data_IF_887925760774
#
_entry.id   IF_887925760774
#
_cell.length_a   1.000
_cell.length_b   1.000
_cell.length_c   1.000
_cell.angle_alpha   90.00
_cell.angle_beta   90.00
_cell.angle_gamma   90.00
#
_symmetry.space_group_name_H-M   'P 1'
#
loop_
_entity.id
_entity.type
_entity.pdbx_description
1 polymer ?
#
# COMPACT_ATOMS: atom_id res chain seq x y z
N UNK A 1 17.38 -18.16 9.51
CA UNK A 1 17.55 -16.91 9.17
C UNK A 1 17.07 -16.72 7.63
N UNK A 2 15.90 -16.21 7.28
CA UNK A 2 15.48 -15.80 5.83
C UNK A 2 16.14 -14.75 5.91
N UNK A 3 16.59 -14.19 4.37
CA UNK A 3 16.86 -13.14 4.03
C UNK A 3 15.80 -12.76 2.71
N UNK A 4 15.30 -11.44 2.87
CA UNK A 4 14.66 -10.25 1.92
C UNK A 4 15.76 -9.81 1.08
N UNK A 5 15.46 -9.88 -0.61
CA UNK A 5 16.03 -9.58 -1.49
C UNK A 5 14.96 -8.60 -2.29
N UNK A 6 15.33 -6.85 -2.27
CA UNK A 6 14.57 -6.11 -1.94
C UNK A 6 15.53 -5.44 -3.21
N UNK A 7 14.73 -4.87 -4.63
CA UNK A 7 15.10 -4.03 -5.80
C UNK A 7 14.73 -2.52 -4.98
N UNK A 8 16.24 -1.90 -4.90
CA UNK A 8 15.63 -0.32 -4.90
C UNK A 8 14.90 0.02 -6.44
N UNK A 9 14.56 1.14 -6.05
CA UNK A 9 13.63 1.50 -7.38
C UNK A 9 14.02 3.42 -7.25
N UNK A 10 14.46 3.86 -8.98
CA UNK A 10 14.40 5.23 -8.62
C UNK A 10 13.23 6.30 -8.51
N UNK A 11 12.00 5.69 -8.94
CA UNK A 11 10.88 6.33 -9.04
C UNK A 11 9.80 5.07 -8.88
N UNK A 12 8.68 5.22 -9.00
CA UNK A 12 7.61 4.45 -9.03
C UNK A 12 7.60 3.51 -10.21
N UNK A 13 8.19 3.45 -11.26
CA UNK A 13 8.26 2.84 -12.49
C UNK A 13 9.56 2.51 -12.99
N UNK A 14 11.42 3.08 -12.40
CA UNK A 14 12.07 3.04 -13.00
C UNK A 14 13.07 2.42 -12.48
N UNK A 15 13.41 1.47 -12.21
CA UNK A 15 14.15 0.37 -11.65
C UNK A 15 15.98 0.92 -12.07
N UNK A 16 16.08 1.33 -12.97
CA UNK A 16 17.75 1.52 -13.69
C UNK A 16 17.95 2.82 -13.13
N UNK A 17 19.19 2.78 -12.84
CA UNK A 17 20.10 3.77 -12.33
C UNK A 17 21.08 4.21 -13.76
N UNK A 18 21.29 5.42 -14.03
CA UNK A 18 22.64 5.39 -14.80
C UNK A 18 23.61 6.18 -14.23
N UNK A 19 23.82 6.23 -12.51
CA UNK A 19 24.72 6.33 -11.79
C UNK A 19 24.00 5.86 -10.65
N UNK A 20 25.12 4.98 -9.56
CA UNK A 20 24.50 4.62 -7.90
C UNK A 20 26.07 4.81 -7.58
N UNK A 21 25.36 5.69 -5.98
CA UNK A 21 26.63 6.50 -4.98
C UNK A 21 25.91 6.23 -4.00
N UNK A 22 27.09 5.41 -2.99
CA UNK A 22 27.17 4.49 -1.84
C UNK A 22 27.96 5.73 -1.04
N UNK A 23 27.86 5.34 0.24
CA UNK A 23 28.97 5.84 1.28
C UNK A 23 28.01 5.03 2.43
N UNK A 24 29.35 4.42 3.44
CA UNK A 24 28.62 4.44 4.96
C UNK A 24 29.84 5.03 5.71
N UNK A 25 29.71 5.06 6.89
CA UNK A 25 30.31 6.04 7.87
C UNK A 25 31.11 5.12 8.60
N UNK A 26 31.00 3.99 8.15
CA UNK A 26 32.30 3.16 8.77
C UNK A 26 33.22 2.51 7.54
N UNK A 27 32.64 2.99 6.82
CA UNK A 27 33.43 2.49 5.49
C UNK A 27 32.74 0.94 5.42
N UNK A 28 32.75 0.49 4.10
CA UNK A 28 32.77 -0.86 3.71
C UNK A 28 33.93 -1.55 2.87
N UNK A 29 33.20 -2.48 2.81
CA UNK A 29 34.58 -3.63 1.29
C UNK A 29 33.52 -3.41 0.25
N UNK A 30 33.87 -3.41 -0.43
CA UNK A 30 33.66 -3.59 -2.08
C UNK A 30 34.44 -5.26 -2.48
N UNK A 31 33.64 -5.94 -3.40
CA UNK A 31 34.00 -7.42 -3.43
C UNK A 31 33.50 -7.21 -4.95
N UNK A 32 34.26 -7.44 -6.15
CA UNK A 32 34.15 -7.11 -7.42
C UNK A 32 34.68 -8.48 -7.88
N UNK A 33 33.74 -9.96 -7.99
CA UNK A 33 34.67 -10.90 -8.62
C UNK A 33 35.29 -11.57 -7.50
N UNK A 34 36.42 -11.90 -7.98
CA UNK A 34 37.55 -12.41 -6.64
C UNK A 34 38.42 -11.48 -6.24
N UNK A 35 38.46 -10.30 -6.43
CA UNK A 35 39.23 -9.27 -5.47
C UNK A 35 38.02 -8.31 -4.51
N UNK A 36 38.57 -7.89 -3.84
CA UNK A 36 37.93 -7.15 -3.34
C UNK A 36 39.47 -5.77 -2.46
N UNK A 37 38.13 -4.87 -2.08
CA UNK A 37 38.76 -3.83 -1.23
C UNK A 37 38.14 -2.81 -0.75
N UNK A 38 39.22 -2.07 0.72
CA UNK A 38 38.01 -1.70 1.30
C UNK A 38 37.90 0.30 1.52
N UNK A 39 37.07 0.46 1.55
CA UNK A 39 36.74 2.02 1.85
C UNK A 39 37.28 2.84 3.14
N UNK A 40 37.35 3.87 2.96
CA UNK A 40 37.87 4.86 4.26
C UNK A 40 36.62 5.11 4.80
N UNK A 41 36.18 5.51 6.43
CA UNK A 41 35.08 5.81 7.09
C UNK A 41 34.53 7.20 5.77
N UNK A 42 32.81 7.18 5.55
CA UNK A 42 32.53 8.07 5.05
C UNK A 42 32.88 8.36 3.90
N UNK A 43 33.61 7.52 3.07
CA UNK A 43 34.30 7.55 1.39
C UNK A 43 33.43 7.41 0.58
N UNK A 44 33.02 7.73 -0.58
CA UNK A 44 31.99 7.39 -1.59
C UNK A 44 32.50 6.68 -2.78
N UNK A 45 31.49 5.77 -2.72
CA UNK A 45 32.15 5.19 -4.00
C UNK A 45 30.74 5.19 -5.01
N UNK A 46 30.58 5.45 -6.47
CA UNK A 46 30.53 5.77 -7.24
C UNK A 46 30.60 4.93 -8.59
N UNK A 47 29.57 4.22 -8.78
CA UNK A 47 29.77 3.38 -9.91
C UNK A 47 28.51 3.93 -11.34
N UNK A 48 28.86 3.87 -12.65
CA UNK A 48 28.30 4.43 -13.82
C UNK A 48 28.47 3.46 -14.84
N UNK A 49 27.53 3.31 -15.75
CA UNK A 49 27.84 2.11 -16.32
C UNK A 49 29.28 1.80 -17.28
N UNK A 50 30.50 2.77 -17.48
CA UNK A 50 31.62 2.51 -17.92
C UNK A 50 32.73 1.89 -16.55
N UNK A 51 32.12 1.91 -15.68
CA UNK A 51 32.94 1.08 -14.18
C UNK A 51 33.07 -0.52 -14.54
N UNK A 52 34.76 -0.29 -14.97
CA UNK A 52 35.74 -1.70 -14.88
C UNK A 52 35.03 -2.93 -14.45
N UNK A 53 34.64 -2.65 -12.70
CA UNK A 53 34.41 -3.60 -12.18
C UNK A 53 32.92 -4.10 -12.51
N UNK A 54 32.83 -3.82 -13.30
CA UNK A 54 31.10 -4.53 -14.06
C UNK A 54 31.95 -5.71 -14.82
N UNK A 55 32.80 -6.01 -15.65
CA UNK A 55 33.65 -6.87 -16.16
C UNK A 55 33.82 -8.30 -15.33
N UNK A 56 33.84 -8.45 -14.08
CA UNK A 56 34.04 -9.15 -12.88
C UNK A 56 32.21 -9.78 -12.84
N UNK A 57 31.33 -8.81 -13.48
CA UNK A 57 29.84 -9.33 -13.12
C UNK A 57 29.49 -8.59 -12.16
N UNK A 58 28.42 -9.17 -10.58
CA UNK A 58 27.85 -8.16 -9.84
C UNK A 58 29.02 -7.64 -8.62
N UNK A 59 28.66 -6.67 -7.96
CA UNK A 59 29.69 -5.93 -7.24
C UNK A 59 28.88 -6.03 -5.80
N UNK A 60 29.13 -6.10 -5.13
CA UNK A 60 29.06 -6.29 -3.55
C UNK A 60 29.44 -5.71 -2.93
N UNK A 61 28.50 -4.73 -2.00
CA UNK A 61 29.22 -3.56 -0.71
C UNK A 61 28.70 -4.01 0.55
N UNK A 62 29.58 -4.44 1.24
CA UNK A 62 28.99 -4.86 2.67
C UNK A 62 29.86 -4.01 3.33
N UNK A 63 28.44 -3.41 4.36
CA UNK A 63 29.22 -2.38 5.68
C UNK A 63 30.24 -2.37 6.53
N UNK A 64 31.21 -2.12 7.02
CA UNK A 64 31.69 -2.93 8.63
C UNK A 64 31.32 -2.82 9.37
N UNK A 65 29.92 -1.77 9.71
CA UNK A 65 29.57 -1.68 10.75
C UNK A 65 28.13 -1.10 10.25
N UNK A 66 27.01 -0.84 10.70
CA UNK A 66 25.86 -0.12 10.49
C UNK A 66 25.09 -0.53 8.85
N UNK A 67 25.30 0.73 8.36
CA UNK A 67 24.09 0.76 7.17
C UNK A 67 24.71 1.49 6.17
N UNK A 68 24.81 1.07 4.70
CA UNK A 68 25.23 2.29 3.67
C UNK A 68 24.12 3.01 3.49
N UNK A 69 24.42 4.44 2.57
CA UNK A 69 23.63 5.28 2.46
C UNK A 69 23.40 5.04 1.08
N UNK A 70 22.64 5.26 0.06
CA UNK A 70 22.31 5.27 -1.02
C UNK A 70 22.35 6.50 -1.58
N UNK A 71 22.74 7.22 -2.23
CA UNK A 71 22.68 8.66 -2.44
C UNK A 71 22.01 9.16 -3.72
N UNK A 72 22.09 8.38 -4.69
CA UNK A 72 21.27 8.30 -5.85
C UNK A 72 19.54 8.75 -5.51
N UNK A 73 19.08 8.03 -4.48
CA UNK A 73 18.04 7.97 -4.14
C UNK A 73 17.77 8.75 -2.99
N UNK A 74 16.20 9.47 -3.15
CA UNK A 74 15.37 10.63 -1.97
C UNK A 74 14.18 9.99 -1.75
N UNK A 75 13.90 9.44 -0.65
CA UNK A 75 12.77 9.08 0.29
C UNK A 75 12.55 10.29 1.04
N UNK A 76 11.01 9.93 1.83
CA UNK A 76 10.20 10.27 2.69
C UNK A 76 11.03 10.67 3.92
N UNK A 77 12.22 10.67 4.27
CA UNK A 77 13.34 10.73 5.09
C UNK A 77 14.32 11.32 4.49
N UNK A 78 14.87 11.74 3.47
CA UNK A 78 15.74 12.01 2.43
C UNK A 78 16.66 10.96 1.76
N UNK A 79 17.78 10.91 2.12
CA UNK A 79 18.70 9.65 1.65
C UNK A 79 18.51 8.62 2.39
N UNK A 80 18.18 7.61 1.67
CA UNK A 80 17.88 6.41 2.50
C UNK A 80 19.18 5.76 2.90
N UNK A 81 19.17 4.63 4.28
CA UNK A 81 20.30 3.53 4.24
C UNK A 81 19.57 2.44 4.50
N UNK A 82 20.55 1.33 4.47
CA UNK A 82 20.32 0.43 4.27
C UNK A 82 21.45 -0.81 4.88
N UNK A 83 20.35 -1.67 5.71
CA UNK A 83 21.43 -2.53 6.53
C UNK A 83 21.73 -3.84 5.59
N UNK A 84 22.18 -4.89 6.05
CA UNK A 84 23.09 -6.09 5.34
C UNK A 84 23.57 -5.89 3.98
N UNK A 85 23.68 -6.44 2.82
CA UNK A 85 24.29 -6.16 1.92
C UNK A 85 23.92 -5.39 0.57
N UNK A 86 24.28 -4.92 -0.40
CA UNK A 86 23.89 -4.03 -1.46
C UNK A 86 24.87 -5.04 -2.61
N UNK A 87 23.39 -5.07 -3.29
CA UNK A 87 24.51 -5.82 -4.68
C UNK A 87 23.78 -4.64 -5.98
N UNK A 88 25.19 -4.60 -6.84
CA UNK A 88 24.86 -3.70 -7.53
C UNK A 88 25.48 -4.21 -9.09
N UNK A 89 24.51 -4.58 -9.94
CA UNK A 89 24.57 -4.99 -11.57
C UNK A 89 24.39 -4.18 -12.67
N UNK A 90 25.20 -4.65 -13.47
CA UNK A 90 24.64 -3.83 -14.80
C UNK A 90 23.86 -4.81 -15.69
N UNK A 91 23.20 -4.02 -16.19
CA UNK A 91 22.29 -4.31 -17.33
C UNK A 91 22.35 -3.25 -18.54
N UNK A 92 21.63 -3.65 -19.81
CA UNK A 92 21.58 -3.05 -21.44
C UNK A 92 20.58 -1.82 -20.92
N UNK A 93 19.97 -1.64 -20.00
CA UNK A 93 19.02 -0.47 -19.77
C UNK A 93 20.32 0.70 -18.65
N UNK A 94 20.84 -0.02 -18.03
CA UNK A 94 21.46 0.24 -16.89
C UNK A 94 21.63 -0.38 -15.19
N UNK A 95 21.94 0.17 -14.38
CA UNK A 95 22.60 -0.22 -13.26
C UNK A 95 20.88 -0.66 -12.59
N UNK A 96 21.29 -1.50 -11.63
CA UNK A 96 19.64 -2.23 -10.31
C UNK A 96 20.84 -2.33 -9.45
N UNK A 97 20.25 -2.14 -8.49
CA UNK A 97 20.68 -2.06 -7.06
C UNK A 97 19.87 -2.66 -6.25
N UNK A 98 20.11 -3.83 -5.21
CA UNK A 98 19.28 -5.09 -4.94
C UNK A 98 20.33 -4.78 -3.17
N UNK A 99 18.87 -4.62 -2.56
CA UNK A 99 19.25 -5.40 -0.69
C UNK A 99 19.15 -6.28 -0.50
N UNK A 100 20.33 -6.83 -0.22
CA UNK A 100 19.86 -8.14 0.84
C UNK A 100 20.21 -8.14 2.15
N UNK A 101 18.88 -8.55 2.88
CA UNK A 101 18.94 -8.16 4.55
C UNK A 101 17.82 -8.84 5.13
N UNK A 102 18.20 -9.41 6.29
CA UNK A 102 18.02 -10.03 7.30
C UNK A 102 16.69 -9.53 7.64
N UNK A 103 15.09 -10.59 7.53
CA UNK A 103 13.62 -10.49 7.22
C UNK A 103 13.53 -9.35 8.90
N UNK A 104 13.75 -9.61 9.96
CA UNK A 104 13.84 -8.54 11.13
C UNK A 104 14.31 -7.34 10.73
N UNK A 105 15.10 -7.04 10.18
CA UNK A 105 16.02 -5.73 10.42
C UNK A 105 15.40 -5.10 8.91
N UNK A 106 14.81 -5.39 7.83
CA UNK A 106 13.70 -5.24 7.09
C UNK A 106 12.98 -4.92 7.38
N UNK A 107 11.97 -5.37 8.68
CA UNK A 107 11.10 -5.30 9.23
C UNK A 107 10.83 -4.22 10.08
N UNK A 108 12.13 -3.75 10.76
CA UNK A 108 12.07 -2.27 11.11
C UNK A 108 12.24 -1.27 10.36
N UNK A 109 12.42 -1.53 8.95
CA UNK A 109 12.17 -0.39 8.20
C UNK A 109 10.72 -0.40 7.55
N UNK A 110 10.37 -1.36 7.03
CA UNK A 110 8.70 -1.16 7.10
C UNK A 110 7.65 -1.17 7.88
N UNK A 111 7.60 -1.47 9.12
CA UNK A 111 6.71 -1.02 9.96
C UNK A 111 6.49 0.61 10.20
N UNK A 112 7.21 1.15 10.21
CA UNK A 112 7.48 2.58 10.64
C UNK A 112 7.24 3.39 9.12
N UNK A 113 7.86 2.89 7.74
CA UNK A 113 7.14 3.03 6.61
C UNK A 113 5.51 2.85 6.30
N UNK A 114 5.06 2.02 7.25
CA UNK A 114 3.58 1.21 6.49
C UNK A 114 2.40 2.27 7.74
N UNK A 115 3.15 2.50 8.85
CA UNK A 115 2.05 2.47 10.25
C UNK A 115 3.10 3.62 10.84
N UNK A 116 2.15 4.53 11.65
CA UNK A 116 2.73 5.60 12.22
C UNK A 116 3.44 5.23 13.69
N UNK A 117 4.71 5.46 13.76
CA UNK A 117 5.26 4.63 15.18
C UNK A 117 4.88 5.49 16.14
N UNK A 118 4.06 6.34 16.13
CA UNK A 118 2.99 6.63 17.44
C UNK A 118 1.69 5.67 18.22
N UNK A 119 1.83 5.18 17.04
CA UNK A 119 0.02 3.82 17.39
C UNK A 119 0.43 3.21 18.73
N UNK A 120 -0.47 2.44 19.19
CA UNK A 120 -0.11 1.05 20.11
C UNK A 120 0.81 0.29 19.98
N UNK A 121 1.61 0.18 21.08
CA UNK A 121 2.28 -1.29 20.85
C UNK A 121 1.41 -2.28 20.50
N UNK A 122 0.79 -3.07 20.82
CA UNK A 122 0.08 -4.26 20.30
C UNK A 122 -0.92 -3.97 19.20
N UNK A 123 -0.90 -2.75 17.87
CA UNK A 123 -1.46 -2.41 16.53
C UNK A 123 0.13 -2.69 15.99
N UNK A 124 1.00 -1.88 16.15
CA UNK A 124 2.20 -2.15 15.74
C UNK A 124 3.07 -3.65 16.06
N UNK A 125 2.69 -4.45 16.70
CA UNK A 125 2.67 -5.72 16.70
C UNK A 125 2.22 -6.72 15.48
N UNK A 126 0.55 -6.41 15.06
CA UNK A 126 -0.06 -6.72 14.03
C UNK A 126 0.68 -6.38 12.97
N UNK A 127 1.28 -5.29 12.81
CA UNK A 127 1.79 -4.80 11.89
C UNK A 127 2.96 -5.40 11.63
N UNK A 128 3.85 -5.52 12.78
CA UNK A 128 5.02 -6.53 12.35
C UNK A 128 4.47 -7.75 11.89
N UNK A 129 3.58 -8.73 12.20
CA UNK A 129 3.11 -10.00 11.86
C UNK A 129 2.48 -9.64 10.89
N UNK A 130 1.91 -9.26 10.28
CA UNK A 130 1.38 -8.93 9.06
C UNK A 130 2.41 -8.71 7.93
N UNK A 131 3.21 -7.75 7.96
CA UNK A 131 4.42 -7.29 7.19
C UNK A 131 5.44 -8.51 7.12
N UNK A 132 5.16 -9.16 8.19
CA UNK A 132 6.47 -10.42 8.47
C UNK A 132 5.94 -11.59 7.16
N UNK A 133 4.36 -11.80 7.41
CA UNK A 133 3.96 -12.88 6.83
C UNK A 133 4.00 -12.59 5.14
N UNK A 134 3.48 -11.38 5.00
CA UNK A 134 3.78 -11.07 3.59
C UNK A 134 4.71 -11.13 2.74
N UNK A 135 5.76 -10.86 3.46
CA UNK A 135 7.51 -10.44 2.90
C UNK A 135 7.54 -12.45 2.97
N UNK A 136 7.36 -13.11 3.91
CA UNK A 136 7.12 -14.54 3.73
C UNK A 136 7.11 -15.32 2.54
N UNK A 137 6.05 -14.80 2.01
CA UNK A 137 4.95 -15.26 1.15
C UNK A 137 5.81 -14.95 -0.12
N UNK A 138 6.39 -13.90 -0.39
CA UNK A 138 6.84 -13.10 -1.58
C UNK A 138 8.01 -13.51 -1.31
N UNK A 139 9.05 -14.90 -0.47
CA UNK A 139 10.13 -14.97 -0.66
C UNK A 139 10.48 -16.20 -1.65
N UNK A 140 9.74 -16.91 -2.38
CA UNK A 140 8.82 -17.03 -3.52
C UNK A 140 8.78 -16.89 -4.89
N UNK A 141 8.45 -15.28 -4.98
CA UNK A 141 7.86 -15.07 -6.17
C UNK A 141 9.53 -14.33 -7.05
N UNK A 142 9.06 -14.73 -7.98
CA UNK A 142 9.56 -14.35 -9.44
C UNK A 142 9.89 -13.44 -10.26
N UNK A 143 8.57 -12.14 -9.65
CA UNK A 143 8.90 -11.15 -10.63
C UNK A 143 10.03 -10.15 -10.55
N UNK A 144 10.84 -10.17 -10.09
CA UNK A 144 12.15 -9.71 -10.21
C UNK A 144 13.28 -11.05 -10.59
N UNK A 145 13.09 -11.75 -10.08
CA UNK A 145 13.97 -12.65 -10.04
C UNK A 145 15.03 -12.98 -11.31
N UNK A 146 15.11 -11.84 -13.09
CA UNK A 146 16.35 -12.01 -13.66
C UNK A 146 16.54 -11.07 -13.13
N UNK A 147 16.66 -10.18 -12.01
CA UNK A 147 17.49 -9.31 -11.33
C UNK A 147 18.33 -9.56 -9.96
N UNK A 148 17.37 -10.99 -9.57
CA UNK A 148 18.26 -11.44 -7.88
C UNK A 148 17.06 -11.12 -7.35
N UNK A 149 16.53 -10.37 -7.26
CA UNK A 149 15.13 -9.80 -6.47
C UNK A 149 13.72 -10.35 -5.91
N UNK A 150 13.00 -10.98 -4.93
CA UNK A 150 11.47 -10.81 -4.81
C UNK A 150 10.95 -10.30 -5.03
N UNK A 151 11.07 -8.85 -4.40
CA UNK A 151 10.26 -7.60 -4.61
C UNK A 151 11.08 -6.41 -4.70
N UNK A 152 9.96 -5.09 -5.15
CA UNK A 152 10.72 -4.15 -4.81
C UNK A 152 10.54 -3.42 -3.83
N UNK A 153 10.51 -1.86 -3.72
CA UNK A 153 10.24 -0.96 -2.17
C UNK A 153 9.59 -0.45 -2.19
N UNK A 154 8.85 -0.22 -3.52
CA UNK A 154 7.27 0.66 -4.04
C UNK A 154 5.99 0.33 -3.06
N UNK A 155 5.21 0.96 -3.18
CA UNK A 155 3.66 1.01 -2.22
C UNK A 155 3.11 -0.26 -3.11
N UNK A 156 3.71 -1.12 -4.39
CA UNK A 156 3.27 -1.90 -4.85
C UNK A 156 3.68 -3.43 -4.34
N UNK A 157 4.48 -3.47 -3.12
CA UNK A 157 4.75 -4.35 -2.45
C UNK A 157 4.47 -4.12 -1.25
N UNK A 158 5.77 -3.79 -0.10
CA UNK A 158 5.51 -2.56 1.01
C UNK A 158 6.77 -1.72 0.74
N UNK A 159 6.16 -0.88 1.80
CA UNK A 159 7.09 0.67 1.49
C UNK A 159 8.05 0.38 2.66
N UNK A 160 9.18 0.42 2.02
CA UNK A 160 10.56 0.17 2.94
C UNK A 160 11.46 1.48 3.12
N UNK A 161 11.79 1.81 4.35
CA UNK A 161 12.85 3.17 4.15
C UNK A 161 12.55 4.60 3.84
N UNK A 162 10.50 4.38 4.21
CA UNK A 162 10.07 5.95 3.53
C UNK A 162 9.94 6.81 5.00
N UNK A 163 9.86 5.89 6.21
CA UNK A 163 9.93 6.97 7.69
C UNK A 163 11.09 6.72 8.18
N UNK A 164 11.77 7.07 9.68
CA UNK A 164 12.57 7.14 10.39
C UNK A 164 12.25 5.69 11.26
N UNK A 165 13.26 4.92 11.42
CA UNK A 165 13.33 3.56 12.62
C UNK A 165 12.97 4.35 13.62
N UNK A 166 11.93 4.00 14.80
CA UNK A 166 11.70 4.08 16.17
C UNK A 166 11.56 3.04 16.80
N UNK A 167 12.11 3.53 18.08
CA UNK A 167 12.16 2.17 19.34
C UNK A 167 10.45 1.34 19.38
N UNK A 168 9.55 2.17 19.45
CA UNK A 168 8.52 1.39 19.68
C UNK A 168 7.95 0.49 18.27
N UNK A 169 8.75 0.92 17.17
CA UNK A 169 8.32 0.03 15.95
C UNK A 169 9.35 -1.32 16.17
N UNK A 170 10.64 -0.79 16.78
CA UNK A 170 11.49 -1.98 16.82
C UNK A 170 11.19 -2.57 18.07
N UNK A 171 10.39 -2.35 18.79
CA UNK A 171 9.88 -3.23 19.77
C UNK A 171 8.69 -4.16 19.59
N UNK A 172 8.09 -3.64 18.15
CA UNK A 172 6.98 -4.83 17.79
C UNK A 172 7.36 -5.73 17.16
N UNK A 173 8.75 -5.66 15.84
CA UNK A 173 9.10 -6.76 15.43
C UNK A 173 9.94 -7.59 16.84
N UNK A 174 10.73 -6.67 17.28
CA UNK A 174 11.52 -7.95 18.14
C UNK A 174 10.66 -8.78 19.05
N UNK A 175 9.71 -8.27 19.64
CA UNK A 175 8.67 -8.72 20.66
C UNK A 175 7.90 -10.44 20.12
N UNK A 176 7.96 -9.80 18.66
CA UNK A 176 6.90 -10.79 17.51
C UNK A 176 7.99 -11.64 16.70
N UNK A 177 9.65 -11.87 16.98
CA UNK A 177 10.47 -11.82 16.17
C UNK A 177 10.09 -13.56 15.68
N UNK A 178 10.11 -13.86 14.19
CA UNK A 178 9.75 -15.35 13.50
C UNK A 178 8.17 -15.20 13.62
N UNK A 179 7.53 -14.21 14.41
CA UNK A 179 5.99 -15.11 14.15
C UNK A 179 5.17 -14.28 13.02
N UNK A 180 4.49 -15.41 12.41
CA UNK A 180 3.44 -15.27 10.85
C UNK A 180 2.28 -15.83 11.20
N UNK A 181 1.74 -15.37 10.04
CA UNK A 181 0.23 -15.88 10.27
C UNK A 181 -0.32 -17.07 9.35
N UNK A 182 -0.76 -18.24 10.15
CA UNK A 182 -0.62 -19.42 9.09
C UNK A 182 -2.17 -20.15 8.95
N UNK A 183 -2.90 -20.85 7.96
CA UNK A 183 -3.93 -20.90 7.91
C UNK A 183 -3.40 -22.55 7.37
N UNK A 184 -3.94 -23.70 8.19
CA UNK A 184 -4.06 -24.79 7.76
C UNK A 184 -2.59 -25.37 7.80
N UNK A 185 -1.32 -25.09 8.67
CA UNK A 185 -0.17 -25.06 8.53
C UNK A 185 0.59 -24.19 7.30
N UNK A 186 0.16 -23.43 6.02
CA UNK A 186 0.62 -22.68 5.66
C UNK A 186 0.76 -21.45 5.70
N UNK A 187 1.81 -20.49 5.56
CA UNK A 187 1.65 -19.02 5.91
C UNK A 187 0.94 -18.53 4.93
N UNK A 188 0.03 -17.45 5.08
CA UNK A 188 -0.63 -16.74 4.72
C UNK A 188 -0.27 -15.05 4.13
N UNK A 189 -0.96 -15.17 2.83
CA UNK A 189 -0.41 -13.80 2.50
C UNK A 189 -1.43 -12.73 3.50
N UNK A 190 -1.26 -11.38 3.89
CA UNK A 190 -1.72 -10.70 5.02
C UNK A 190 -1.68 -9.19 4.33
N UNK A 191 -2.85 -9.00 3.49
CA UNK A 191 -3.26 -7.01 3.28
C UNK A 191 -3.33 -6.80 4.32
N UNK A 192 -3.43 -5.17 4.27
CA UNK A 192 -3.65 -4.82 5.32
C UNK A 192 -3.67 -2.74 4.77
N UNK A 193 -4.19 -2.04 5.02
CA UNK A 193 -5.14 -0.99 4.44
C UNK A 193 -5.17 0.35 5.56
N UNK A 194 -5.30 1.79 5.34
CA UNK A 194 -4.91 1.85 6.55
C UNK A 194 -6.39 2.67 7.24
N UNK A 195 -7.72 2.74 6.95
CA UNK A 195 -8.77 3.42 7.27
C UNK A 195 -10.12 2.72 7.03
N UNK A 196 -10.73 1.99 7.70
CA UNK A 196 -11.78 1.26 7.22
C UNK A 196 -13.03 2.46 7.16
N UNK A 197 -14.45 1.97 6.46
CA UNK A 197 -15.62 2.99 6.36
C UNK A 197 -16.27 2.11 7.27
N UNK A 198 -16.29 1.42 8.60
CA UNK A 198 -16.74 0.48 9.28
C UNK A 198 -17.08 -0.72 8.80
N UNK A 199 -16.42 -1.20 7.65
CA UNK A 199 -16.79 -2.75 6.96
C UNK A 199 -15.27 -2.85 6.08
N UNK A 200 -15.01 -4.07 6.23
CA UNK A 200 -13.76 -5.01 5.11
C UNK A 200 -14.54 -5.15 4.16
N UNK A 201 -13.78 -5.66 3.20
CA UNK A 201 -14.20 -6.74 1.93
C UNK A 201 -13.85 -8.05 2.25
N UNK A 202 -13.78 -8.78 1.33
CA UNK A 202 -12.49 -9.85 0.95
C UNK A 202 -12.20 -9.77 -1.02
N UNK A 203 -11.57 -10.54 -1.08
CA UNK A 203 -10.37 -10.95 -2.30
C UNK A 203 -11.16 -10.90 -3.65
N UNK A 204 -12.32 -11.34 -3.66
CA UNK A 204 -13.04 -11.15 -4.77
C UNK A 204 -13.34 -9.48 -5.35
N UNK A 205 -12.97 -8.54 -4.18
CA UNK A 205 -12.38 -7.22 -5.29
C UNK A 205 -11.59 -7.12 -5.98
N UNK A 206 -10.87 -8.05 -6.18
CA UNK A 206 -9.47 -8.47 -7.20
C UNK A 206 -9.61 -9.39 -7.88
N UNK A 207 -11.10 -10.07 -8.14
CA UNK A 207 -11.52 -11.21 -9.05
C UNK A 207 -11.00 -11.96 -8.10
N UNK A 208 -10.00 -12.57 -7.10
CA UNK A 208 -9.98 -13.97 -6.40
C UNK A 208 -10.98 -14.40 -5.95
N UNK A 209 -10.73 -16.14 -5.97
CA UNK A 209 -11.65 -16.79 -5.04
C UNK A 209 -11.78 -16.53 -3.68
N UNK A 210 -12.95 -16.54 -2.77
CA UNK A 210 -12.66 -16.87 -0.92
C UNK A 210 -11.91 -18.16 -0.91
N UNK A 211 -12.42 -19.09 -1.25
CA UNK A 211 -11.80 -20.63 -1.26
C UNK A 211 -10.25 -20.73 -1.34
N UNK A 212 -9.64 -19.76 -2.13
CA UNK A 212 -8.22 -19.59 -1.88
C UNK A 212 -7.60 -18.79 -0.79
N UNK A 213 -8.49 -18.02 -0.57
CA UNK A 213 -8.19 -16.97 0.06
C UNK A 213 -9.04 -17.09 1.72
N UNK A 214 -9.71 -18.00 2.30
CA UNK A 214 -10.87 -18.48 3.30
C UNK A 214 -11.14 -17.43 4.56
N UNK A 215 -9.82 -16.91 4.79
CA UNK A 215 -9.68 -16.31 6.14
C UNK A 215 -9.79 -14.38 5.51
N UNK A 216 -10.05 -14.21 4.54
CA UNK A 216 -10.53 -12.78 4.19
C UNK A 216 -12.05 -12.85 4.40
N UNK A 217 -12.52 -12.43 5.53
CA UNK A 217 -14.11 -12.21 4.99
C UNK A 217 -14.19 -10.86 5.19
N UNK A 218 -15.43 -10.15 4.89
CA UNK A 218 -16.05 -9.07 4.96
C UNK A 218 -16.84 -9.23 6.68
N UNK A 219 -15.71 -8.11 7.25
CA UNK A 219 -16.46 -7.88 8.65
C UNK A 219 -17.11 -6.16 8.62
N UNK A 220 -17.65 -6.69 9.55
CA UNK A 220 -18.31 -5.30 10.70
C UNK A 220 -16.96 -4.51 11.46
N UNK A 221 -16.45 -3.44 10.54
CA UNK A 221 -15.24 -2.94 11.74
C UNK A 221 -15.59 -2.21 13.00
N UNK A 222 -16.45 -2.53 13.77
CA UNK A 222 -16.95 -1.91 15.20
C UNK A 222 -17.90 -3.04 16.25
N UNK A 223 -18.67 -2.10 16.79
CA UNK A 223 -19.20 -3.58 18.17
C UNK A 223 -20.91 -3.64 17.33
N UNK A 224 -21.13 -3.02 16.74
CA UNK A 224 -22.20 -3.38 16.55
C UNK A 224 -22.76 -3.77 14.55
N UNK A 225 -23.17 -4.78 14.16
CA UNK A 225 -23.89 -4.98 13.03
C UNK A 225 -24.77 -4.45 12.66
N UNK A 226 -25.20 -3.67 11.58
CA UNK A 226 -26.31 -2.82 11.35
C UNK A 226 -27.22 -3.55 10.21
N UNK A 227 -27.07 -4.97 10.15
CA UNK A 227 -28.03 -5.85 9.13
C UNK A 227 -28.32 -5.51 8.05
N UNK A 228 -27.32 -4.54 6.98
CA UNK A 228 -27.39 -4.47 6.36
C UNK A 228 -26.45 -4.99 5.06
N UNK A 229 -27.67 -5.13 4.07
CA UNK A 229 -26.23 -5.91 2.48
C UNK A 229 -26.13 -5.49 1.93
N UNK A 230 -24.72 -5.06 2.70
CA UNK A 230 -24.10 -3.84 1.52
C UNK A 230 -23.37 -3.94 0.13
N UNK A 231 -23.53 -5.32 -0.20
CA UNK A 231 -23.90 -5.77 -1.94
C UNK A 231 -24.57 -5.14 -2.80
N UNK A 232 -25.90 -4.80 -1.42
CA UNK A 232 -27.24 -3.87 -2.51
C UNK A 232 -27.15 -2.60 -2.24
N UNK A 233 -26.94 -2.02 -3.39
CA UNK A 233 -26.99 -0.12 -3.72
C UNK A 233 -27.76 0.67 -2.83
N UNK A 234 -28.89 0.30 -2.29
CA UNK A 234 -29.77 0.98 -1.49
C UNK A 234 -29.56 0.79 0.10
N UNK A 235 -29.00 0.01 0.31
CA UNK A 235 -28.60 -0.71 1.87
C UNK A 235 -27.33 -0.13 2.37
N UNK A 236 -26.52 -0.54 1.01
CA UNK A 236 -24.73 0.61 0.93
C UNK A 236 -25.36 1.69 1.07
N UNK A 237 -25.98 3.26 0.46
CA UNK A 237 -25.97 3.93 0.50
C UNK A 237 -26.57 4.68 1.92
N UNK A 238 -27.74 3.63 2.26
CA UNK A 238 -27.64 3.83 4.08
C UNK A 238 -26.44 4.38 5.01
N UNK A 239 -26.06 2.90 4.61
CA UNK A 239 -24.46 2.78 5.27
C UNK A 239 -23.37 3.70 5.01
N UNK A 240 -22.93 4.26 3.84
CA UNK A 240 -22.21 4.86 3.81
C UNK A 240 -22.35 6.47 4.12
N UNK A 241 -23.68 6.46 3.69
CA UNK A 241 -23.99 8.18 3.90
C UNK A 241 -24.57 8.06 5.69
N UNK A 242 -24.68 7.10 6.50
CA UNK A 242 -24.96 7.29 8.35
C UNK A 242 -23.38 7.74 8.83
N UNK A 243 -23.01 7.58 9.84
CA UNK A 243 -21.91 7.34 10.68
C UNK A 243 -22.20 6.58 11.95
N UNK A 244 -21.59 5.92 12.58
CA UNK A 244 -21.59 4.93 13.60
C UNK A 244 -20.32 5.21 14.66
N UNK A 245 -20.40 5.79 15.93
CA UNK A 245 -19.80 5.80 16.81
C UNK A 245 -18.83 4.73 17.33
N UNK A 246 -19.71 3.83 17.00
CA UNK A 246 -18.95 1.64 17.73
C UNK A 246 -18.03 1.96 16.42
N UNK A 247 -17.83 2.29 15.55
CA UNK A 247 -17.18 2.15 14.22
C UNK A 247 -15.66 2.39 15.08
N UNK A 248 -14.65 1.34 15.18
CA UNK A 248 -13.20 1.82 15.57
C UNK A 248 -12.97 2.31 14.51
N UNK A 249 -13.08 3.06 13.40
CA UNK A 249 -12.12 4.36 12.68
C UNK A 249 -12.89 5.57 12.91
N UNK A 250 -14.05 5.39 13.43
CA UNK A 250 -15.07 6.54 13.50
C UNK A 250 -14.45 7.78 13.80
N UNK A 251 -13.00 8.03 14.55
CA UNK A 251 -12.18 9.44 14.80
C UNK A 251 -11.29 9.39 13.33
N UNK A 252 -11.66 8.71 12.42
CA UNK A 252 -10.33 8.90 11.47
C UNK A 252 -10.56 9.76 10.61
N UNK A 253 -10.07 10.71 9.77
CA UNK A 253 -10.10 11.82 8.81
C UNK A 253 -10.62 11.21 7.67
N UNK A 254 -10.73 10.16 7.15
CA UNK A 254 -11.27 9.15 6.16
C UNK A 254 -11.97 8.17 6.38
N UNK A 255 -12.58 8.33 7.76
CA UNK A 255 -14.04 7.29 8.03
C UNK A 255 -15.17 7.55 7.09
N UNK A 256 -14.98 9.06 7.02
CA UNK A 256 -16.13 9.51 5.70
C UNK A 256 -15.63 10.81 4.82
N UNK A 257 -16.09 10.38 3.74
CA UNK A 257 -15.44 11.99 2.53
C UNK A 257 -16.29 11.95 1.66
N UNK A 258 -16.34 13.46 1.60
CA UNK A 258 -17.49 13.49 0.10
C UNK A 258 -16.51 14.52 -0.67
N UNK A 259 -17.15 14.82 -2.08
CA UNK A 259 -16.49 15.90 -3.18
C UNK A 259 -17.78 15.93 -4.23
N UNK A 260 -17.68 17.12 -4.38
CA UNK A 260 -18.61 17.48 -6.00
C UNK A 260 -17.80 17.64 -7.09
N UNK A 261 -18.20 17.62 -7.92
CA UNK A 261 -17.63 18.02 -8.89
C UNK A 261 -18.45 18.39 -10.29
N UNK A 262 -18.56 19.63 -10.86
CA UNK A 262 -19.25 19.82 -11.88
C UNK A 262 -19.11 18.71 -13.14
N UNK A 263 -20.16 19.04 -13.92
CA UNK A 263 -20.46 17.58 -15.49
C UNK A 263 -19.49 18.38 -15.47
N UNK A 264 -18.34 19.41 -16.18
CA UNK A 264 -17.45 19.70 -16.99
C UNK A 264 -16.55 18.79 -16.11
N UNK A 265 -15.88 19.28 -14.96
CA UNK A 265 -15.14 18.88 -14.12
C UNK A 265 -14.50 16.95 -14.31
N UNK A 266 -15.62 16.50 -13.85
CA UNK A 266 -15.86 15.29 -13.87
C UNK A 266 -15.71 14.13 -15.22
N UNK A 267 -16.08 15.29 -16.18
CA UNK A 267 -16.02 14.60 -17.50
C UNK A 267 -14.85 14.34 -18.09
N UNK A 268 -14.01 15.66 -18.02
CA UNK A 268 -12.42 15.89 -18.08
C UNK A 268 -11.76 15.05 -17.52
N UNK A 269 -11.95 15.21 -16.02
CA UNK A 269 -11.45 14.41 -15.52
C UNK A 269 -11.57 12.91 -16.00
N UNK A 270 -12.65 12.23 -15.84
CA UNK A 270 -12.80 10.98 -16.52
C UNK A 270 -12.04 10.88 -17.83
N UNK A 271 -12.38 11.33 -18.52
CA UNK A 271 -11.88 11.14 -20.06
C UNK A 271 -9.91 11.21 -20.20
N UNK A 272 -9.76 12.21 -19.50
CA UNK A 272 -8.32 11.87 -18.99
C UNK A 272 -7.28 10.74 -18.28
N UNK A 273 -8.39 10.67 -16.64
CA UNK A 273 -7.92 9.12 -16.65
C UNK A 273 -7.98 7.89 -17.44
N UNK A 274 -9.03 7.64 -17.95
CA UNK A 274 -9.42 6.32 -18.30
C UNK A 274 -9.03 6.43 -20.25
N UNK A 275 -8.61 7.60 -20.66
CA UNK A 275 -8.31 7.58 -21.96
C UNK A 275 -10.09 7.16 -22.63
N UNK A 276 -11.29 7.23 -22.00
CA UNK A 276 -12.42 7.11 -22.80
C UNK A 276 -13.12 8.63 -23.03
N UNK A 277 -14.10 8.53 -23.67
CA UNK A 277 -14.47 9.79 -24.03
C UNK A 277 -16.00 9.64 -24.45
N UNK A 278 -16.91 9.70 -23.40
CA UNK A 278 -18.03 9.40 -23.26
C UNK A 278 -18.74 10.64 -23.29
N UNK A 279 -18.24 11.69 -23.51
CA UNK A 279 -18.78 13.09 -23.53
C UNK A 279 -19.11 13.73 -22.23
N UNK A 280 -19.94 14.94 -22.34
CA UNK A 280 -20.67 14.92 -21.17
C UNK A 280 -21.57 14.06 -20.17
N UNK A 281 -20.73 13.40 -18.99
CA UNK A 281 -21.57 12.70 -18.46
C UNK A 281 -22.88 13.01 -17.68
N UNK A 282 -23.76 12.37 -17.85
CA UNK A 282 -25.03 12.07 -17.35
C UNK A 282 -25.65 11.53 -16.35
N UNK A 283 -25.02 10.24 -16.31
CA UNK A 283 -25.31 9.40 -15.48
C UNK A 283 -24.33 8.35 -14.99
N UNK A 284 -23.72 7.94 -13.97
CA UNK A 284 -23.24 7.46 -13.19
C UNK A 284 -23.94 6.39 -12.27
N UNK A 285 -23.65 4.77 -12.50
CA UNK A 285 -23.84 3.61 -11.86
C UNK A 285 -22.99 2.47 -11.97
N UNK A 286 -23.42 2.12 -10.17
CA UNK A 286 -22.93 1.00 -9.90
C UNK A 286 -23.62 -0.23 -10.01
N UNK A 287 -22.89 -0.93 -10.44
CA UNK A 287 -23.26 -2.24 -11.26
C UNK A 287 -23.75 -3.33 -10.66
N UNK A 288 -22.29 -3.21 -9.79
CA UNK A 288 -21.75 -4.57 -8.87
C UNK A 288 -20.47 -4.09 -7.88
N UNK A 289 -21.28 -4.25 -6.55
CA UNK A 289 -20.83 -4.40 -5.42
C UNK A 289 -20.51 -5.87 -4.48
N UNK A 290 -18.89 -5.90 -4.38
CA UNK A 290 -18.54 -7.21 -4.13
C UNK A 290 -18.97 -7.15 -1.78
N UNK A 291 -18.58 -8.47 -1.26
CA UNK A 291 -19.03 -8.44 0.06
C UNK A 291 -18.36 -7.18 0.87
N UNK A 292 -18.77 -6.50 1.61
CA UNK A 292 -18.37 -5.41 2.42
C UNK A 292 -19.00 -4.45 1.70
N UNK A 293 -18.91 -4.24 0.69
CA UNK A 293 -19.51 -3.03 -0.13
C UNK A 293 -19.13 -1.94 -1.25
N UNK A 294 -17.61 -2.91 -0.97
CA UNK A 294 -16.80 -2.22 -2.27
C UNK A 294 -17.63 -2.34 -3.62
N UNK A 295 -17.18 -1.16 -4.50
CA UNK A 295 -17.85 -1.42 -5.83
C UNK A 295 -16.79 -1.78 -6.56
N UNK A 296 -16.74 -2.51 -7.56
CA UNK A 296 -16.20 -3.32 -8.87
C UNK A 296 -16.26 -3.44 -9.86
N UNK A 297 -17.68 -2.36 -10.38
CA UNK A 297 -18.00 -2.40 -11.29
C UNK A 297 -18.92 -1.19 -11.54
N UNK A 298 -18.84 0.00 -12.60
CA UNK A 298 -19.25 1.29 -12.57
C UNK A 298 -19.52 1.29 -13.80
N UNK A 299 -20.81 1.66 -14.35
CA UNK A 299 -21.24 1.99 -15.89
C UNK A 299 -21.19 3.43 -15.75
N UNK A 300 -20.82 3.90 -16.73
CA UNK A 300 -20.72 5.51 -17.09
C UNK A 300 -21.33 5.92 -18.19
N UNK A 301 -22.64 6.84 -18.45
CA UNK A 301 -23.20 7.33 -19.67
C UNK A 301 -22.61 8.71 -20.25
N UNK A 302 -22.53 9.31 -20.99
CA UNK A 302 -22.79 10.48 -21.46
C UNK A 302 -23.19 10.53 -23.03
N UNK A 303 -22.90 11.69 -23.09
CA UNK A 303 -24.16 12.31 -24.48
C UNK A 303 -23.50 11.79 -25.80
N UNK A 304 -21.90 11.06 -25.59
CA UNK A 304 -21.69 10.58 -26.67
C UNK A 304 -21.55 8.99 -26.65
N UNK A 305 -22.21 8.28 -25.23
CA UNK A 305 -22.36 6.83 -25.17
C UNK A 305 -21.83 6.58 -23.83
N UNK A 306 -21.73 5.40 -24.06
CA UNK A 306 -21.17 4.85 -22.22
C UNK A 306 -20.44 3.67 -22.38
N UNK A 307 -19.68 3.63 -21.18
CA UNK A 307 -18.49 3.02 -21.05
C UNK A 307 -18.81 1.66 -19.67
N UNK A 308 -17.94 0.56 -19.15
CA UNK A 308 -18.07 0.36 -17.77
C UNK A 308 -16.51 0.60 -17.37
N UNK A 309 -16.54 0.49 -16.28
CA UNK A 309 -15.00 0.96 -15.32
C UNK A 309 -14.93 -0.50 -14.68
N UNK A 310 -14.34 -1.89 -14.74
CA UNK A 310 -13.87 -2.41 -13.44
C UNK A 310 -12.65 -2.49 -13.20
N UNK A 311 -12.86 -2.68 -12.02
CA UNK A 311 -11.16 -2.91 -11.21
C UNK A 311 -11.73 -1.85 -9.92
N UNK A 312 -11.12 -2.00 -8.87
CA UNK A 312 -11.11 -0.99 -7.59
C UNK A 312 -10.07 -0.23 -8.23
N UNK A 313 -8.73 -0.35 -8.68
CA UNK A 313 -7.99 0.71 -9.08
C UNK A 313 -8.29 1.71 -10.25
N UNK A 314 -8.90 1.15 -11.36
CA UNK A 314 -9.21 1.93 -12.55
C UNK A 314 -10.85 2.63 -11.81
N UNK A 315 -11.86 2.07 -10.52
CA UNK A 315 -12.71 3.03 -10.60
C UNK A 315 -11.77 4.41 -9.94
N UNK A 316 -11.35 3.95 -8.92
CA UNK A 316 -10.51 5.50 -8.15
C UNK A 316 -9.77 6.28 -8.67
N UNK A 317 -9.21 5.45 -9.77
CA UNK A 317 -8.44 6.62 -11.07
C UNK A 317 -9.55 7.17 -11.53
N UNK A 318 -10.91 6.88 -11.71
CA UNK A 318 -11.12 7.38 -12.99
C UNK A 318 -12.08 8.27 -12.54
N UNK A 319 -12.49 8.53 -11.02
CA UNK A 319 -13.06 9.51 -10.51
C UNK A 319 -12.66 10.64 -9.55
N UNK A 320 -11.00 10.36 -9.37
CA UNK A 320 -10.08 10.87 -8.68
C UNK A 320 -9.88 12.23 -8.82
N UNK A 321 -9.81 13.33 -8.48
CA UNK A 321 -9.41 14.65 -9.07
C UNK A 321 -8.87 15.27 -8.21
N UNK A 322 -7.37 15.70 -8.37
CA UNK A 322 -6.93 16.55 -7.48
C UNK A 322 -6.82 17.91 -7.69
N UNK A 323 -7.57 18.54 -8.08
CA UNK A 323 -7.95 20.02 -7.98
C UNK A 323 -9.34 20.02 -7.91
N UNK A 324 -10.24 19.19 -6.99
CA UNK A 324 -11.87 19.20 -6.33
C UNK A 324 -11.23 19.02 -5.04
N UNK A 325 -11.74 19.64 -3.98
CA UNK A 325 -12.06 19.75 -3.02
C UNK A 325 -12.74 18.47 -2.17
N UNK A 326 -12.15 17.83 -1.74
CA UNK A 326 -12.78 16.52 -0.54
C UNK A 326 -12.98 17.18 0.90
N UNK A 327 -14.02 17.02 0.79
CA UNK A 327 -14.52 17.21 2.66
C UNK A 327 -14.13 15.90 3.38
N UNK A 328 -13.84 16.04 4.39
CA UNK A 328 -13.15 14.76 5.59
C UNK A 328 -14.08 15.39 6.87
N UNK A 329 -13.79 14.43 7.85
CA UNK A 329 -13.88 14.70 9.20
C UNK A 329 -12.71 16.34 10.20
N UNK A 330 -11.76 15.83 8.91
CA UNK A 330 -10.78 17.07 9.64
C UNK A 330 -10.52 18.09 9.10
N UNK A 331 -11.46 18.30 7.87
CA UNK A 331 -11.46 19.51 7.43
C UNK A 331 -11.19 18.81 5.74
N UNK A 332 -10.48 19.84 4.80
CA UNK A 332 -10.96 19.98 2.40
C UNK A 332 -9.22 19.36 2.86
N UNK A 333 -9.24 18.18 1.91
CA UNK A 333 -8.19 17.67 1.19
C UNK A 333 -8.43 17.57 0.05
N UNK A 334 -7.40 16.95 -0.94
CA UNK A 334 -7.40 17.11 -2.47
C UNK A 334 -6.77 15.40 -2.65
N UNK A 335 -7.33 14.63 -3.28
CA UNK A 335 -6.33 13.67 -3.72
C UNK A 335 -7.22 13.05 -5.12
N UNK A 336 -5.63 12.90 -6.26
CA UNK A 336 -5.85 12.32 -7.79
C UNK A 336 -6.70 10.82 -7.75
N UNK A 337 -6.76 10.02 -6.24
CA UNK A 337 -7.67 9.20 -6.67
C UNK A 337 -8.36 9.30 -5.57
N UNK A 338 -9.71 8.50 -6.04
CA UNK A 338 -10.93 8.29 -4.89
C UNK A 338 -9.85 7.19 -3.77
N UNK A 339 -9.99 7.74 -2.58
CA UNK A 339 -9.47 7.56 -1.40
C UNK A 339 -9.68 5.86 -1.24
N UNK A 340 -10.89 5.23 -1.56
CA UNK A 340 -11.73 3.97 -1.64
C UNK A 340 -12.65 3.51 -2.54
N UNK A 341 -12.96 2.51 -3.14
CA UNK A 341 -14.36 2.31 -4.04
C UNK A 341 -15.61 1.87 -2.86
N UNK A 342 -15.59 2.29 -2.05
CA UNK A 342 -16.45 2.30 -0.81
C UNK A 342 -17.28 3.59 -0.86
N UNK A 343 -17.78 3.90 -1.98
CA UNK A 343 -18.94 5.26 -2.57
C UNK A 343 -20.02 5.12 -2.97
N UNK A 344 -20.91 6.03 -3.27
CA UNK A 344 -21.95 5.88 -4.23
C UNK A 344 -21.88 7.89 -4.67
N UNK A 345 -22.50 7.71 -6.22
CA UNK A 345 -22.45 9.00 -7.05
C UNK A 345 -23.92 9.25 -7.13
N UNK A 346 -24.01 10.61 -6.62
CA UNK A 346 -25.11 11.47 -6.72
C UNK A 346 -25.70 12.17 -8.14
N UNK A 347 -26.96 12.79 -8.34
CA UNK A 347 -26.53 13.76 -9.41
C UNK A 347 -26.98 15.23 -8.25
N UNK A 348 -26.21 16.26 -8.86
CA UNK A 348 -26.05 16.96 -8.49
C UNK A 348 -27.50 18.13 -9.45
N UNK A 349 -28.21 18.66 -9.20
CA UNK A 349 -29.29 19.48 -10.13
C UNK A 349 -30.36 20.63 -9.75
N UNK A 350 -29.56 21.46 -10.40
CA UNK A 350 -30.83 23.06 -10.11
C UNK A 350 -32.09 22.99 -11.17
N UNK A 351 -33.11 22.87 -10.86
CA UNK A 351 -34.74 22.54 -11.10
C UNK A 351 -34.41 21.24 -12.02
N UNK A 352 -34.21 20.99 -12.91
CA UNK A 352 -34.83 19.68 -14.25
C UNK A 352 -33.15 19.66 -14.79
N UNK A 353 -31.97 20.90 -14.46
CA UNK A 353 -30.59 20.59 -14.94
C UNK A 353 -30.03 20.02 -14.25
N UNK A 354 -28.91 19.38 -15.06
CA UNK A 354 -27.40 18.04 -13.92
C UNK A 354 -26.76 19.31 -14.43
N UNK A 355 -26.01 19.85 -12.89
CA UNK A 355 -25.22 20.58 -12.82
C UNK A 355 -23.77 19.69 -12.33
N UNK A 356 -23.79 18.66 -11.86
CA UNK A 356 -22.78 18.12 -11.37
C UNK A 356 -23.17 16.90 -10.90
N UNK A 357 -21.74 16.35 -10.24
CA UNK A 357 -22.27 14.62 -9.57
C UNK A 357 -21.42 14.85 -7.56
N UNK A 358 -22.32 14.66 -6.72
CA UNK A 358 -21.72 14.69 -5.33
C UNK A 358 -21.25 12.87 -5.35
N UNK A 359 -19.93 12.67 -5.00
CA UNK A 359 -19.34 11.32 -4.22
C UNK A 359 -19.39 11.39 -2.98
N UNK A 360 -20.13 10.19 -2.30
CA UNK A 360 -19.83 10.08 -0.95
C UNK A 360 -19.51 8.95 -0.65
N UNK A 361 -18.19 8.71 0.29
CA UNK A 361 -17.46 7.44 0.11
C UNK A 361 -16.83 7.51 1.51
N UNK A 362 -16.06 6.51 1.92
CA UNK A 362 -15.35 6.22 3.29
C UNK A 362 -14.53 5.25 3.56
N UNK A 363 -13.42 5.23 4.35
CA UNK A 363 -12.39 4.59 4.24
C UNK A 363 -11.20 5.15 3.12
N UNK A 364 -9.76 4.78 3.52
CA UNK A 364 -9.07 5.04 3.03
C UNK A 364 -8.25 3.49 2.55
N UNK A 365 -8.30 3.35 1.39
CA UNK A 365 -7.38 1.38 0.85
C UNK A 365 -8.53 0.36 0.42
N UNK A 366 -8.40 -0.08 0.30
CA UNK A 366 -8.50 -1.42 -0.47
C UNK A 366 -9.63 -2.23 -0.08
N UNK A 367 -9.36 -1.91 1.72
CA UNK A 367 -10.55 -2.71 2.63
C UNK A 367 -10.27 -4.21 2.98
N UNK A 368 -9.36 -4.92 2.17
CA UNK A 368 -9.26 -6.49 2.42
C UNK A 368 -8.22 -6.51 3.37
N UNK A 369 -8.72 -7.40 4.39
CA UNK A 369 -7.44 -7.82 5.82
C UNK A 369 -7.67 -6.59 7.02
N UNK A 370 -6.42 -5.84 7.22
CA UNK A 370 -6.86 -5.90 8.59
C UNK A 370 -6.32 -3.98 8.26
N UNK A 371 -7.62 -2.98 9.08
CA UNK A 371 -7.66 -1.77 9.11
C UNK A 371 -6.46 -1.55 9.73
N UNK A 372 -5.50 -0.33 9.30
CA UNK A 372 -4.56 0.09 10.37
C UNK A 372 -5.13 0.31 11.64
N UNK A 373 -6.07 1.59 11.09
CA UNK A 373 -6.17 2.65 12.25
C UNK A 373 -7.70 1.72 13.45
N UNK A 374 -8.17 1.11 12.88
CA UNK A 374 -9.10 -0.02 13.82
C UNK A 374 -8.25 -0.51 14.53
N UNK A 375 -6.82 -1.04 13.98
CA UNK A 375 -6.21 -2.12 15.00
C UNK A 375 -5.51 -1.41 16.06
N UNK A 376 -5.45 -0.05 15.62
CA UNK A 376 -4.82 0.94 16.83
C UNK A 376 -5.53 1.22 17.94
N UNK A 377 -7.20 1.25 17.38
CA UNK A 377 -7.67 1.23 18.53
C UNK A 377 -8.69 0.16 18.97
N UNK A 378 -8.69 -0.86 18.34
CA UNK A 378 -8.77 -2.39 19.15
C UNK A 378 -7.59 -2.43 19.84
N UNK A 379 -6.50 -1.85 19.85
CA UNK A 379 -5.25 -2.20 20.86
C UNK A 379 -5.61 -1.23 22.35
N UNK A 380 -6.52 -0.61 22.51
CA UNK A 380 -6.48 -0.51 23.60
C UNK A 380 -7.32 -0.84 24.72
N UNK A 381 -7.49 -2.06 24.12
CA UNK A 381 -8.42 -3.55 24.83
C UNK A 381 -8.53 -4.56 24.36
N UNK A 382 -7.42 -4.78 23.26
CA UNK A 382 -6.90 -6.48 22.78
C UNK A 382 -5.84 -6.57 22.55
N UNK A 383 -5.39 -7.75 22.85
CA UNK A 383 -3.87 -7.98 21.94
C UNK A 383 -3.97 -8.04 20.84
N UNK A 384 -2.53 -7.89 20.31
CA UNK A 384 -2.06 -8.02 18.44
C UNK A 384 -3.01 -9.58 18.16
N UNK A 385 -3.20 -10.48 18.99
CA UNK A 385 -3.50 -11.54 18.55
C UNK A 385 -4.53 -12.35 18.64
N UNK A 386 -5.46 -11.63 19.48
CA UNK A 386 -6.87 -10.70 18.84
C UNK A 386 -7.48 -10.10 17.94
N UNK A 387 -6.89 -8.82 18.15
CA UNK A 387 -6.89 -7.92 16.86
C UNK A 387 -6.26 -9.27 15.09
N UNK A 388 -5.35 -9.70 15.30
CA UNK A 388 -4.89 -10.46 14.03
C UNK A 388 -6.41 -11.70 13.44
N UNK A 389 -6.76 -12.41 14.99
CA UNK A 389 -7.63 -13.13 14.63
C UNK A 389 -9.36 -12.68 13.77
N UNK A 390 -9.31 -11.32 14.45
CA UNK A 390 -10.52 -10.28 14.14
C UNK A 390 -10.40 -10.70 12.12
N UNK A 391 -9.23 -9.80 11.97
CA UNK A 391 -9.17 -9.10 10.63
C UNK A 391 -8.87 -10.49 9.59
N UNK A 392 -8.00 -11.63 10.06
CA UNK A 392 -8.04 -13.34 8.97
C UNK A 392 -8.50 -14.56 10.15
N UNK A 393 -9.37 -14.36 9.76
CA UNK A 393 -10.28 -15.75 10.57
C UNK A 393 -9.84 -16.55 10.43
N UNK A 394 -9.79 -17.57 11.74
CA UNK A 394 -8.75 -18.80 11.44
C UNK A 394 -7.60 -18.87 11.27
N UNK A 395 -7.18 -17.77 11.42
CA UNK A 395 -5.27 -17.90 11.15
C UNK A 395 -4.99 -18.31 12.75
N UNK A 396 -3.14 -19.01 12.71
CA UNK A 396 -2.80 -19.12 14.10
C UNK A 396 -1.53 -19.06 13.83
#
# INVERSE_FOLDING_TARGET
YRRQRQMCIRDSRDIFFNEAVFCADSGMIVETGEESYETAPGETVVFNPDTEDFNEGRIKLIPKSGEIQFQSVNRGIGTPSYGGTIEVSLYDEGIVVVNEVGIEDYLKKVVPSEMPSGFNLEALKCQAVCARSYAYTELSNNYYSAYGAHIDDSIQFQVYNNSPRAESTDTAVDETAGQVLSYNGEVVKTYYYSTSCGSTTDVTLWGNTTENYPYFVAECVGGVDRGLTLTVESEFNTFIKGENEADYDYDCTLYRWSMEESVKEISEGFARSTGKNVGNIKDIEVLERVNGGAAVKVKVTGDKGETVIDSESAIRAAFGNANVDMNTKSGTTRYANLPSTFCVFEKVTEGKKLTGFKITGGGYGHGIGMSQNAANKMAESMTYAQILEFFYRGTT
#
